data_IF_549213918133
#
_entry.id   IF_549213918133
#
_cell.length_a   1.000
_cell.length_b   1.000
_cell.length_c   1.000
_cell.angle_alpha   90.00
_cell.angle_beta   90.00
_cell.angle_gamma   90.00
#
_symmetry.space_group_name_H-M   'P 1'
#
loop_
_entity.id
_entity.type
_entity.pdbx_description
1 polymer ?
#
# COMPACT_ATOMS: atom_id res chain seq x y z
N UNK A 1 -50.72 45.66 10.88
CA UNK A 1 -50.12 46.00 10.85
C UNK A 1 -49.09 45.72 11.51
N UNK A 2 -49.10 46.30 13.14
CA UNK A 2 -47.85 46.00 13.58
C UNK A 2 -47.37 44.17 13.97
N UNK A 3 -48.51 43.66 13.75
CA UNK A 3 -48.06 42.27 14.41
C UNK A 3 -47.51 41.34 13.31
N UNK A 4 -48.06 41.97 11.74
CA UNK A 4 -47.50 41.13 10.56
C UNK A 4 -45.13 41.74 10.77
N UNK A 5 -45.55 42.88 10.61
CA UNK A 5 -44.46 43.56 10.76
C UNK A 5 -42.98 42.41 11.75
N UNK A 6 -43.70 42.32 13.16
CA UNK A 6 -43.43 41.47 13.58
C UNK A 6 -42.60 40.37 13.71
N UNK A 7 -43.97 39.69 12.70
CA UNK A 7 -43.72 38.65 12.23
C UNK A 7 -43.02 38.28 11.10
N UNK A 8 -42.97 38.87 10.07
CA UNK A 8 -41.70 38.78 9.40
C UNK A 8 -40.45 39.28 9.63
N UNK A 9 -40.15 39.83 10.43
CA UNK A 9 -38.87 40.75 11.52
C UNK A 9 -38.23 38.65 12.09
N UNK A 10 -39.34 38.28 13.03
CA UNK A 10 -38.98 37.11 13.48
C UNK A 10 -38.68 36.38 12.56
N UNK A 11 -39.52 35.72 11.41
CA UNK A 11 -39.40 34.90 10.33
C UNK A 11 -37.92 35.16 9.17
N UNK A 12 -37.34 36.24 9.33
CA UNK A 12 -36.07 36.66 8.99
C UNK A 12 -34.80 36.37 9.58
N UNK A 13 -35.22 36.95 10.96
CA UNK A 13 -34.37 36.64 11.63
C UNK A 13 -33.84 34.67 12.12
N UNK A 14 -34.78 34.19 11.74
CA UNK A 14 -35.01 32.24 11.87
C UNK A 14 -34.47 31.77 10.51
N UNK A 15 -34.60 33.00 8.91
CA UNK A 15 -34.13 32.38 8.24
C UNK A 15 -32.84 32.45 8.02
N UNK A 16 -32.01 33.88 8.77
CA UNK A 16 -31.06 34.09 8.50
C UNK A 16 -30.19 33.26 9.80
N UNK A 17 -30.33 32.66 10.89
CA UNK A 17 -29.91 32.00 11.65
C UNK A 17 -29.53 30.48 10.92
N UNK A 18 -30.73 29.65 9.76
CA UNK A 18 -30.96 28.80 9.55
C UNK A 18 -29.43 28.81 8.35
N UNK A 19 -29.26 29.69 7.27
CA UNK A 19 -28.76 30.23 6.57
C UNK A 19 -27.13 30.42 7.23
N UNK A 20 -26.94 30.77 8.05
CA UNK A 20 -25.34 30.91 8.78
C UNK A 20 -25.37 29.49 9.45
N UNK A 21 -26.03 28.99 9.96
CA UNK A 21 -26.01 27.29 10.44
C UNK A 21 -25.59 26.39 9.33
N UNK A 22 -26.59 26.73 8.23
CA UNK A 22 -26.28 25.61 6.94
C UNK A 22 -24.60 25.90 6.07
N UNK A 23 -24.69 27.63 6.11
CA UNK A 23 -23.02 27.57 5.74
C UNK A 23 -21.53 27.46 5.97
N UNK A 24 -22.26 27.44 7.62
CA UNK A 24 -21.02 27.03 8.28
C UNK A 24 -21.25 25.24 8.13
N UNK A 25 -21.79 24.67 8.06
CA UNK A 25 -21.48 22.99 7.95
C UNK A 25 -21.46 22.96 6.35
N UNK A 26 -21.73 23.79 5.66
CA UNK A 26 -20.61 23.46 4.61
C UNK A 26 -19.56 23.94 4.21
N UNK A 27 -19.03 24.44 4.78
CA UNK A 27 -17.55 24.69 5.51
C UNK A 27 -16.99 23.60 5.88
N UNK A 28 -17.76 23.05 7.08
CA UNK A 28 -17.17 22.00 7.66
C UNK A 28 -17.65 20.69 6.86
N UNK A 29 -17.97 20.52 5.82
CA UNK A 29 -18.40 19.49 5.10
C UNK A 29 -17.24 19.38 3.85
N UNK A 30 -17.10 20.95 3.76
CA UNK A 30 -15.68 21.19 2.39
C UNK A 30 -14.40 20.57 2.86
N UNK A 31 -14.43 21.03 4.09
CA UNK A 31 -13.08 20.69 4.38
C UNK A 31 -12.88 18.89 5.07
N UNK A 32 -13.93 18.31 5.65
CA UNK A 32 -14.17 17.20 6.10
C UNK A 32 -13.46 16.06 4.68
N UNK A 33 -14.80 17.03 3.62
CA UNK A 33 -14.27 16.13 2.00
C UNK A 33 -12.94 16.38 1.57
N UNK A 34 -12.32 17.53 1.87
CA UNK A 34 -10.96 17.49 1.54
C UNK A 34 -9.85 17.06 1.84
N UNK A 35 -10.56 16.49 3.52
CA UNK A 35 -8.92 15.63 4.47
C UNK A 35 -9.29 14.29 4.21
N UNK A 36 -10.53 13.63 3.75
CA UNK A 36 -10.78 12.18 3.08
C UNK A 36 -10.20 12.26 1.55
N UNK A 37 -10.43 13.35 1.08
CA UNK A 37 -9.70 12.96 -0.24
C UNK A 37 -8.10 12.83 -0.18
N UNK A 38 -7.68 13.74 0.08
CA UNK A 38 -6.06 13.78 0.71
C UNK A 38 -5.44 12.52 1.18
N UNK A 39 -6.62 12.05 2.06
CA UNK A 39 -6.00 10.60 3.05
C UNK A 39 -5.78 10.10 1.85
N UNK A 40 -7.25 9.59 0.62
CA UNK A 40 -7.66 8.43 -0.25
C UNK A 40 -6.48 9.05 -0.99
N UNK A 41 -5.90 9.61 -1.10
CA UNK A 41 -4.67 9.73 -2.11
C UNK A 41 -3.67 9.40 -1.84
N UNK A 42 -3.30 9.77 -0.57
CA UNK A 42 -1.97 8.89 0.14
C UNK A 42 -2.06 7.59 0.18
N UNK A 43 -3.48 6.90 0.30
CA UNK A 43 -3.51 5.18 0.23
C UNK A 43 -3.18 4.89 -0.85
N UNK A 44 -3.74 5.51 -1.95
CA UNK A 44 -3.61 5.22 -3.54
C UNK A 44 -2.02 4.89 -3.54
N UNK A 45 -0.89 5.53 -3.27
CA UNK A 45 0.53 5.90 -3.39
C UNK A 45 0.96 4.75 -2.37
N UNK A 46 0.80 5.00 -1.20
CA UNK A 46 0.69 3.67 -0.35
C UNK A 46 0.93 2.23 -0.99
N UNK A 47 0.27 2.25 -1.27
CA UNK A 47 -1.13 1.14 -2.25
C UNK A 47 0.08 0.33 -3.66
N UNK A 48 0.50 1.22 -4.29
CA UNK A 48 0.81 1.52 -5.19
C UNK A 48 2.60 1.03 -5.25
N UNK A 49 3.13 1.55 -4.08
CA UNK A 49 4.13 1.30 -3.60
C UNK A 49 4.36 -0.21 -3.15
N UNK A 50 3.38 -0.35 -2.40
CA UNK A 50 2.98 -2.04 -1.81
C UNK A 50 3.83 -2.84 -2.94
N UNK A 51 2.40 -2.73 -3.78
CA UNK A 51 2.48 -3.43 -5.05
C UNK A 51 3.66 -3.38 -5.94
N UNK A 52 4.59 -2.40 -5.79
CA UNK A 52 5.84 -2.10 -6.74
C UNK A 52 6.72 -3.23 -5.93
N UNK A 53 6.73 -2.63 -4.47
CA UNK A 53 7.86 -3.84 -3.88
C UNK A 53 7.25 -5.15 -4.00
N UNK A 54 6.38 -5.75 -3.85
CA UNK A 54 5.62 -6.88 -4.18
C UNK A 54 6.12 -7.74 -5.71
N UNK A 55 6.31 -6.89 -6.61
CA UNK A 55 6.46 -7.03 -8.14
C UNK A 55 8.17 -7.17 -7.45
N UNK A 56 8.82 -6.44 -7.18
CA UNK A 56 10.02 -6.67 -7.18
C UNK A 56 10.89 -7.39 -6.22
N UNK A 57 10.12 -8.18 -5.11
CA UNK A 57 10.33 -9.23 -4.49
C UNK A 57 9.92 -10.21 -4.97
N UNK A 58 8.95 -10.30 -5.62
CA UNK A 58 8.56 -11.73 -6.40
C UNK A 58 10.20 -11.88 -7.82
N UNK A 59 10.13 -10.95 -8.24
CA UNK A 59 10.99 -11.03 -9.38
C UNK A 59 12.65 -11.74 -8.43
N UNK A 60 12.96 -11.07 -7.27
CA UNK A 60 14.14 -11.04 -6.50
C UNK A 60 13.94 -13.10 -6.24
N UNK A 61 12.80 -13.08 -5.33
CA UNK A 61 12.63 -14.65 -5.16
C UNK A 61 13.02 -15.20 -6.41
N UNK A 62 12.34 -15.13 -7.71
CA UNK A 62 12.55 -15.57 -8.76
C UNK A 62 14.04 -16.46 -8.69
N UNK A 63 14.82 -14.85 -9.25
CA UNK A 63 16.32 -14.98 -9.69
C UNK A 63 17.38 -15.71 -8.42
N UNK A 64 16.63 -16.14 -6.95
CA UNK A 64 17.22 -16.51 -6.34
C UNK A 64 17.04 -17.45 -6.33
N UNK A 65 16.14 -18.35 -6.59
CA UNK A 65 15.54 -19.27 -7.09
C UNK A 65 16.37 -20.62 -7.97
N UNK A 66 16.43 -20.03 -9.37
CA UNK A 66 17.10 -20.11 -10.40
C UNK A 66 18.52 -20.39 -10.22
N UNK A 67 19.29 -18.99 -8.69
CA UNK A 67 20.42 -19.24 -8.61
C UNK A 67 20.90 -20.49 -7.95
N UNK A 68 19.89 -20.79 -6.99
CA UNK A 68 20.21 -21.85 -5.55
C UNK A 68 19.84 -23.04 -6.67
N UNK A 69 19.16 -23.52 -7.29
CA UNK A 69 19.27 -24.63 -8.56
C UNK A 69 20.32 -24.98 -8.90
N UNK A 70 21.06 -23.94 -9.69
CA UNK A 70 22.30 -23.75 -10.06
C UNK A 70 23.41 -24.36 -9.52
N UNK A 71 23.58 -23.49 -8.29
CA UNK A 71 24.07 -23.62 -7.21
C UNK A 71 24.01 -25.51 -6.38
N UNK A 72 22.90 -25.92 -6.40
CA UNK A 72 22.45 -26.82 -6.26
C UNK A 72 22.99 -28.39 -7.03
N UNK A 73 23.05 -27.45 -7.93
CA UNK A 73 23.36 -28.56 -9.20
C UNK A 73 24.96 -28.57 -9.38
N UNK A 74 25.51 -27.33 -8.90
CA UNK A 74 27.17 -27.66 -8.74
C UNK A 74 27.74 -28.51 -8.07
N UNK A 75 26.77 -27.79 -6.85
CA UNK A 75 27.30 -28.95 -5.25
C UNK A 75 27.18 -30.35 -5.66
N UNK A 76 26.06 -31.05 -6.16
CA UNK A 76 25.87 -32.12 -6.02
C UNK A 76 26.88 -32.58 -7.65
N UNK A 77 27.36 -32.15 -8.24
CA UNK A 77 27.98 -32.60 -9.41
C UNK A 77 29.77 -32.73 -8.34
N UNK A 78 29.83 -31.34 -8.01
CA UNK A 78 31.44 -31.72 -7.29
C UNK A 78 31.53 -32.62 -5.87
N UNK A 79 30.24 -32.74 -5.26
CA UNK A 79 29.75 -34.31 -4.56
C UNK A 79 30.36 -35.45 -4.80
N UNK A 80 30.00 -35.87 -6.22
CA UNK A 80 29.78 -37.29 -6.96
C UNK A 80 31.05 -37.05 -7.49
N UNK A 81 31.96 -36.03 -8.34
CA UNK A 81 33.30 -35.93 -8.37
C UNK A 81 34.37 -36.59 -7.52
N UNK A 82 33.98 -35.68 -5.89
CA UNK A 82 34.55 -36.29 -4.59
C UNK A 82 34.39 -37.37 -4.48
N UNK A 83 33.10 -38.17 -4.34
CA UNK A 83 33.23 -39.45 -4.37
C UNK A 83 33.82 -40.17 -5.25
N UNK A 84 34.42 -40.16 -6.40
CA UNK A 84 34.51 -40.84 -7.78
C UNK A 84 36.00 -41.13 -7.27
N UNK A 85 36.72 -39.66 -7.20
CA UNK A 85 38.30 -39.46 -6.91
C UNK A 85 38.42 -39.94 -5.93
N UNK A 86 37.46 -39.91 -4.62
CA UNK A 86 37.87 -40.80 -3.44
C UNK A 86 38.15 -42.04 -4.09
N UNK A 87 37.36 -43.06 -4.34
CA UNK A 87 37.26 -43.88 -5.12
C UNK A 87 38.46 -44.80 -6.00
N UNK A 88 39.37 -44.07 -6.72
CA UNK A 88 40.49 -43.87 -7.48
C UNK A 88 41.11 -43.97 -6.83
N UNK A 89 41.66 -43.13 -5.48
CA UNK A 89 42.80 -42.70 -4.31
C UNK A 89 42.90 -44.08 -4.07
N UNK A 90 41.33 -44.90 -3.44
CA UNK A 90 41.51 -45.57 -2.55
C UNK A 90 41.70 -47.30 -3.36
N UNK A 91 41.88 -47.20 -4.57
CA UNK A 91 42.39 -48.34 -5.32
C UNK A 91 43.35 -48.08 -5.59
N UNK A 92 43.99 -47.18 -5.14
CA UNK A 92 45.96 -46.87 -5.78
C UNK A 92 46.32 -47.14 -4.74
N UNK A 93 45.61 -46.64 -3.33
CA UNK A 93 46.42 -46.81 -2.25
C UNK A 93 46.80 -48.15 -1.70
N UNK A 94 47.26 -49.06 -1.74
CA UNK A 94 47.68 -49.97 -1.90
C UNK A 94 48.90 -50.16 -1.94
#
# INVERSE_FOLDING_TARGET
MAKKLATCESDLEKAEERADVGETKILELEEELRVVANNLRSLEVSEEKANQREIANKEQVKTLTTKLKQAEARAEFADKSVQKLQKEVGMISF
#
